data_IF_491954206103
#
_entry.id   IF_491954206103
#
_cell.length_a   1.000
_cell.length_b   1.000
_cell.length_c   1.000
_cell.angle_alpha   90.00
_cell.angle_beta   90.00
_cell.angle_gamma   90.00
#
_symmetry.space_group_name_H-M   'P 1'
#
loop_
_entity.id
_entity.type
_entity.pdbx_description
1 polymer ?
#
# COMPACT_ATOMS: atom_id res chain seq x y z
N UNK A 1 2.18 -54.12 -34.48
CA UNK A 1 1.07 -55.17 -33.75
C UNK A 1 0.52 -54.35 -32.84
N UNK A 2 -0.92 -53.77 -32.67
CA UNK A 2 -1.85 -53.33 -31.62
C UNK A 2 -2.01 -54.91 -30.79
N UNK A 3 -1.85 -54.39 -29.53
CA UNK A 3 -3.19 -54.11 -28.64
C UNK A 3 -3.19 -53.08 -27.32
N UNK A 4 -4.32 -52.54 -27.48
CA UNK A 4 -5.81 -52.83 -27.22
C UNK A 4 -6.27 -53.46 -25.53
N UNK A 5 -7.05 -52.88 -24.91
CA UNK A 5 -7.85 -52.92 -23.61
C UNK A 5 -6.97 -53.07 -22.51
N UNK A 6 -7.72 -52.36 -21.38
CA UNK A 6 -8.83 -52.19 -21.02
C UNK A 6 -8.74 -51.35 -19.99
N UNK A 7 -10.46 -50.46 -20.05
CA UNK A 7 -10.55 -49.50 -18.69
C UNK A 7 -10.15 -49.82 -17.59
N UNK A 8 -9.35 -48.75 -16.63
CA UNK A 8 -10.56 -48.82 -14.71
C UNK A 8 -10.71 -47.04 -15.10
N UNK A 9 -11.68 -47.05 -15.02
CA UNK A 9 -12.44 -45.65 -14.55
C UNK A 9 -12.11 -45.49 -12.77
N UNK A 10 -11.47 -44.20 -12.89
CA UNK A 10 -11.42 -43.71 -11.39
C UNK A 10 -12.42 -42.46 -11.89
N UNK A 11 -13.44 -42.74 -11.42
CA UNK A 11 -14.59 -41.56 -11.17
C UNK A 11 -14.31 -41.14 -9.65
N UNK A 12 -14.05 -39.98 -9.22
CA UNK A 12 -13.51 -39.12 -8.48
C UNK A 12 -14.50 -38.23 -8.39
N UNK A 13 -15.73 -38.50 -7.81
CA UNK A 13 -17.11 -37.04 -7.68
C UNK A 13 -16.33 -35.67 -6.82
N UNK A 14 -15.82 -35.02 -7.75
CA UNK A 14 -15.87 -33.59 -7.36
C UNK A 14 -17.26 -32.96 -7.09
N UNK A 15 -17.07 -32.39 -5.86
CA UNK A 15 -18.29 -30.97 -5.41
C UNK A 15 -19.11 -32.16 -4.08
N UNK A 16 -18.48 -31.61 -3.27
CA UNK A 16 -19.12 -31.34 -1.87
C UNK A 16 -19.92 -29.84 -2.29
N UNK A 17 -21.04 -29.60 -2.51
CA UNK A 17 -21.88 -28.80 -2.05
C UNK A 17 -22.88 -28.97 -0.65
N UNK A 18 -22.20 -28.34 0.32
CA UNK A 18 -22.98 -27.62 1.23
C UNK A 18 -23.98 -26.49 1.22
N UNK A 19 -24.42 -26.30 0.73
CA UNK A 19 -25.44 -24.94 0.45
C UNK A 19 -25.64 -25.41 2.07
N UNK A 20 -25.21 -23.98 3.09
CA UNK A 20 -25.38 -23.06 4.44
C UNK A 20 -25.83 -21.66 4.30
N UNK A 21 -27.69 -21.53 3.75
CA UNK A 21 -27.85 -20.17 3.11
C UNK A 21 -28.27 -19.98 4.89
N UNK A 22 -28.21 -18.95 5.64
CA UNK A 22 -28.43 -18.20 6.26
C UNK A 22 -28.33 -16.73 6.70
N UNK A 23 -29.10 -15.97 6.29
CA UNK A 23 -29.72 -14.35 6.49
C UNK A 23 -28.37 -13.65 7.13
N UNK A 24 -27.90 -12.29 6.07
CA UNK A 24 -27.17 -11.39 7.18
C UNK A 24 -26.80 -10.46 6.35
N UNK A 25 -27.49 -9.84 5.91
CA UNK A 25 -27.28 -8.26 5.08
C UNK A 25 -25.88 -7.66 6.29
N UNK A 26 -24.66 -7.80 5.84
CA UNK A 26 -23.83 -7.08 6.58
C UNK A 26 -22.91 -7.01 5.37
N UNK A 27 -23.35 -5.51 4.92
CA UNK A 27 -21.81 -4.34 4.27
C UNK A 27 -20.34 -4.98 4.16
N UNK A 28 -20.25 -5.29 2.43
CA UNK A 28 -18.64 -4.98 2.07
C UNK A 28 -18.00 -4.19 3.50
N UNK A 29 -17.09 -4.50 4.01
CA UNK A 29 -16.10 -4.31 4.69
C UNK A 29 -15.38 -3.55 3.52
N UNK A 30 -15.67 -2.15 4.01
CA UNK A 30 -14.62 -1.42 3.24
C UNK A 30 -13.01 -2.15 3.33
N UNK A 31 -12.51 -2.53 2.54
CA UNK A 31 -11.18 -2.91 2.20
C UNK A 31 -10.26 -1.52 2.92
N UNK A 32 -9.81 -1.95 4.06
CA UNK A 32 -9.23 -0.86 5.30
C UNK A 32 -7.56 -0.69 5.08
N UNK A 33 -7.49 -1.42 3.13
CA UNK A 33 -6.19 -1.35 3.03
C UNK A 33 -5.99 0.18 2.07
N UNK A 34 -6.83 1.58 2.27
CA UNK A 34 -7.22 2.64 1.33
C UNK A 34 -6.81 3.71 2.17
N UNK A 35 -6.47 3.67 3.65
CA UNK A 35 -6.92 4.85 4.53
C UNK A 35 -5.69 5.26 5.58
N UNK A 36 -4.65 4.75 5.00
CA UNK A 36 -3.35 5.96 5.39
C UNK A 36 -2.32 6.82 4.00
N UNK A 37 -3.13 7.07 3.20
CA UNK A 37 -2.79 8.34 2.38
C UNK A 37 -2.28 9.69 3.59
N UNK A 38 -0.62 9.15 3.92
CA UNK A 38 -0.19 10.45 4.87
C UNK A 38 -0.43 11.73 3.92
N UNK A 39 -1.30 12.76 4.82
CA UNK A 39 -1.06 13.56 4.21
C UNK A 39 -0.25 14.65 4.11
N UNK A 40 0.41 14.62 2.68
CA UNK A 40 2.00 15.57 3.22
C UNK A 40 1.76 16.84 3.61
N UNK A 41 2.62 17.76 4.61
CA UNK A 41 2.47 18.94 4.94
C UNK A 41 2.64 19.45 3.49
N UNK A 42 1.77 20.63 3.14
CA UNK A 42 1.70 21.66 1.91
C UNK A 42 3.21 22.35 2.48
N UNK A 43 4.00 23.05 1.36
CA UNK A 43 5.16 23.96 0.56
C UNK A 43 4.57 24.85 0.94
N UNK A 44 5.00 25.94 1.87
CA UNK A 44 4.61 27.35 2.15
C UNK A 44 6.08 28.13 1.29
N UNK A 45 5.81 29.22 1.20
CA UNK A 45 6.74 30.52 0.67
C UNK A 45 6.83 31.18 2.28
N UNK A 46 8.31 31.33 2.21
CA UNK A 46 9.29 32.02 3.87
C UNK A 46 9.12 31.06 4.61
N UNK A 47 9.12 29.90 3.92
CA UNK A 47 9.61 28.20 5.22
C UNK A 47 10.32 27.39 3.91
N UNK A 48 11.48 26.66 4.93
CA UNK A 48 12.18 25.33 4.31
C UNK A 48 11.56 24.27 5.36
N UNK A 49 10.95 23.99 4.25
CA UNK A 49 10.63 22.52 4.84
C UNK A 49 11.49 21.34 4.53
N UNK A 50 11.61 20.20 5.25
CA UNK A 50 12.19 18.87 4.68
C UNK A 50 11.39 17.85 5.05
N UNK A 51 10.82 17.34 4.50
CA UNK A 51 10.07 15.91 5.00
C UNK A 51 11.25 14.53 4.52
N UNK A 52 11.70 13.76 5.16
CA UNK A 52 11.96 12.27 5.31
C UNK A 52 11.37 11.34 5.30
N UNK A 53 11.31 10.02 4.01
CA UNK A 53 10.54 9.11 3.48
C UNK A 53 11.58 8.02 4.28
N UNK A 54 10.84 7.20 4.77
CA UNK A 54 11.37 5.86 5.29
C UNK A 54 11.00 4.64 5.19
N UNK A 55 11.58 3.32 5.04
CA UNK A 55 11.21 2.02 4.26
C UNK A 55 10.40 1.35 5.58
N UNK A 56 10.40 1.79 7.00
CA UNK A 56 9.80 1.29 7.82
C UNK A 56 9.32 2.21 9.76
N UNK A 57 8.36 1.50 9.88
CA UNK A 57 7.49 2.32 10.71
C UNK A 57 8.45 3.09 12.06
N UNK A 58 9.57 2.38 12.27
CA UNK A 58 10.86 2.38 13.38
C UNK A 58 11.88 3.70 12.56
N UNK A 59 11.53 4.63 11.50
CA UNK A 59 12.19 5.13 10.66
C UNK A 59 14.09 5.26 11.27
N UNK A 60 14.15 3.63 10.50
CA UNK A 60 15.82 3.54 10.99
C UNK A 60 16.32 3.54 9.41
N UNK A 61 15.62 3.55 7.89
CA UNK A 61 16.05 3.82 7.36
C UNK A 61 15.67 4.74 5.86
N UNK A 62 16.25 6.02 5.38
CA UNK A 62 15.73 6.50 4.70
C UNK A 62 16.15 6.04 3.54
N UNK A 63 14.62 6.52 2.46
CA UNK A 63 14.57 5.89 1.14
C UNK A 63 13.78 7.06 0.23
N UNK A 64 14.05 8.35 1.06
CA UNK A 64 13.53 9.35 0.11
C UNK A 64 13.41 10.45 1.04
N UNK A 65 13.61 11.98 0.12
CA UNK A 65 12.90 13.56 0.87
C UNK A 65 12.86 14.16 -0.29
N UNK A 66 11.74 14.98 0.37
CA UNK A 66 11.40 16.37 -0.35
C UNK A 66 11.86 17.60 0.75
N UNK A 67 12.34 18.63 -0.45
CA UNK A 67 12.70 19.23 0.20
C UNK A 67 11.56 21.03 -0.04
N UNK A 68 10.88 22.03 0.49
CA UNK A 68 10.53 23.17 -0.35
C UNK A 68 11.32 24.05 0.74
N UNK A 69 11.93 24.71 -0.84
CA UNK A 69 12.85 25.82 -0.36
C UNK A 69 12.38 27.22 -0.18
N UNK A 70 12.90 28.11 0.47
CA UNK A 70 11.91 29.20 0.95
C UNK A 70 11.21 29.87 -0.48
N UNK A 71 11.85 30.14 -1.64
CA UNK A 71 10.85 30.44 -2.87
C UNK A 71 9.80 29.76 -3.18
N UNK A 72 9.85 28.77 -2.34
CA UNK A 72 8.52 27.36 -2.64
C UNK A 72 8.96 26.69 -3.57
N UNK A 73 10.49 26.77 -4.45
CA UNK A 73 10.70 25.64 -5.27
C UNK A 73 10.94 23.88 -4.34
N UNK A 74 10.42 23.09 -5.33
CA UNK A 74 10.32 22.04 -3.96
C UNK A 74 11.17 21.18 -5.09
N UNK A 75 12.17 20.02 -4.73
CA UNK A 75 13.02 19.39 -4.70
C UNK A 75 12.80 17.71 -4.51
N UNK A 76 12.58 17.04 -4.99
CA UNK A 76 12.28 15.61 -4.23
C UNK A 76 13.44 14.77 -4.89
N UNK A 77 13.85 13.60 -4.23
CA UNK A 77 14.75 12.53 -4.37
C UNK A 77 14.34 11.36 -3.43
N UNK A 78 14.50 10.53 -4.58
CA UNK A 78 14.45 8.86 -3.47
C UNK A 78 12.58 8.63 -3.92
N UNK A 79 12.44 7.29 -3.29
CA UNK A 79 11.10 7.26 -2.58
C UNK A 79 10.31 7.40 -1.55
N UNK A 80 8.91 8.02 -2.20
CA UNK A 80 7.98 8.36 -1.17
C UNK A 80 6.87 7.58 -0.52
N UNK A 81 6.88 7.26 0.83
CA UNK A 81 6.30 6.42 1.38
C UNK A 81 5.26 7.52 2.37
N UNK A 82 4.46 6.40 2.80
CA UNK A 82 3.93 6.81 4.28
C UNK A 82 4.16 6.90 5.55
N UNK A 83 5.48 6.39 5.72
CA UNK A 83 6.10 6.49 7.01
C UNK A 83 7.39 7.65 6.81
N UNK A 84 7.23 8.85 7.47
CA UNK A 84 7.44 10.28 7.36
C UNK A 84 7.84 10.70 8.61
N UNK A 85 8.83 11.95 8.32
CA UNK A 85 8.88 13.10 9.42
C UNK A 85 9.26 14.61 8.69
N UNK A 86 8.81 15.03 9.00
CA UNK A 86 9.02 16.76 8.43
C UNK A 86 9.45 17.71 9.21
N UNK A 87 10.46 18.66 9.09
CA UNK A 87 10.82 19.63 9.78
C UNK A 87 10.87 21.19 9.15
N UNK A 88 9.91 22.06 9.75
CA UNK A 88 9.91 23.15 9.44
C UNK A 88 10.39 24.25 9.95
N UNK A 89 11.17 25.20 9.42
CA UNK A 89 11.77 26.76 9.48
C UNK A 89 11.34 27.40 9.08
N UNK A 90 11.25 28.85 9.45
CA UNK A 90 11.10 30.45 8.87
C UNK A 90 12.18 30.27 8.15
N UNK A 91 12.33 30.93 6.67
CA UNK A 91 13.17 31.80 5.99
C UNK A 91 13.37 32.95 6.98
N UNK A 92 14.75 33.85 7.55
CA UNK A 92 14.95 35.11 7.64
C UNK A 92 15.57 35.80 6.39
#
# INVERSE_FOLDING_TARGET
MRPLLKSLLITGTLVLTACGVEAGDASTAPELETAEQAILPQCRVGQNTRIYFYSDSAKTVEVGRRTCACDGTITNSGQMTSIWNSYATACN
#
